data_IF_473329128651
#
_entry.id   IF_473329128651
#
_cell.length_a   1.000
_cell.length_b   1.000
_cell.length_c   1.000
_cell.angle_alpha   90.00
_cell.angle_beta   90.00
_cell.angle_gamma   90.00
#
_symmetry.space_group_name_H-M   'P 1'
#
loop_
_entity.id
_entity.type
_entity.pdbx_description
1 polymer ?
#
# COMPACT_ATOMS: atom_id res chain seq x y z
N UNK A 1 2.44 -15.45 11.58
CA UNK A 1 3.65 -15.32 12.14
C UNK A 1 3.97 -15.30 13.56
N UNK A 2 3.22 -14.63 14.77
CA UNK A 2 3.61 -14.40 16.08
C UNK A 2 4.34 -15.86 16.50
N UNK A 3 2.58 -16.81 16.33
CA UNK A 3 2.41 -18.34 16.58
C UNK A 3 4.31 -19.38 16.31
N UNK A 4 4.45 -18.68 15.27
CA UNK A 4 5.43 -19.59 14.19
C UNK A 4 6.76 -19.42 15.18
N UNK A 5 7.03 -18.16 15.32
CA UNK A 5 8.53 -17.48 15.81
C UNK A 5 8.50 -17.50 17.59
N UNK A 6 7.28 -17.59 17.86
CA UNK A 6 7.09 -17.54 19.64
C UNK A 6 7.86 -15.84 20.38
N UNK A 7 7.60 -15.78 21.27
CA UNK A 7 8.42 -15.07 21.96
C UNK A 7 7.24 -13.49 22.20
N UNK A 8 6.34 -13.38 21.52
CA UNK A 8 6.05 -12.45 21.11
C UNK A 8 4.70 -11.82 22.28
N UNK A 9 4.64 -10.97 23.08
CA UNK A 9 3.87 -10.50 23.92
C UNK A 9 2.91 -9.27 22.97
N UNK A 10 1.57 -9.36 23.67
CA UNK A 10 0.29 -8.54 22.58
C UNK A 10 0.15 -7.22 23.87
N UNK A 11 0.03 -6.19 22.41
CA UNK A 11 0.38 -4.82 22.71
C UNK A 11 -0.76 -4.26 22.38
N UNK A 12 -2.37 -4.61 22.67
CA UNK A 12 -3.35 -4.36 21.94
C UNK A 12 -2.97 -4.63 20.18
N UNK A 13 -2.81 -3.64 19.17
CA UNK A 13 -2.97 -3.54 17.79
C UNK A 13 -1.17 -4.64 17.65
N UNK A 14 -1.09 -4.44 18.37
CA UNK A 14 0.49 -5.17 17.39
C UNK A 14 1.23 -5.82 18.89
N UNK A 15 2.23 -7.07 18.47
CA UNK A 15 2.90 -7.76 19.16
C UNK A 15 4.56 -7.40 19.29
N UNK A 16 5.14 -7.52 20.34
CA UNK A 16 6.43 -7.74 20.02
C UNK A 16 6.90 -8.40 21.49
N UNK A 17 8.52 -8.63 21.03
CA UNK A 17 9.38 -9.75 21.42
C UNK A 17 10.90 -8.67 21.64
N UNK A 18 12.05 -9.47 22.17
CA UNK A 18 13.11 -9.20 21.88
C UNK A 18 13.74 -8.47 21.10
N UNK A 19 13.53 -9.17 20.10
CA UNK A 19 14.21 -8.85 18.14
C UNK A 19 13.06 -8.29 17.71
N UNK A 20 12.05 -8.47 17.38
CA UNK A 20 11.01 -8.01 16.37
C UNK A 20 9.48 -7.34 17.53
N UNK A 21 9.04 -6.60 16.41
CA UNK A 21 7.67 -5.36 16.63
C UNK A 21 6.59 -6.07 15.47
N UNK A 22 5.77 -6.70 15.53
CA UNK A 22 4.70 -7.14 14.72
C UNK A 22 3.93 -6.22 14.41
N UNK A 23 2.96 -6.15 13.44
CA UNK A 23 1.82 -5.27 13.24
C UNK A 23 1.52 -5.92 11.73
N UNK A 24 0.40 -5.72 11.34
CA UNK A 24 -0.50 -5.97 10.15
C UNK A 24 -1.55 -4.51 9.78
N UNK A 25 -0.90 -4.66 8.03
CA UNK A 25 -2.05 -3.54 7.45
C UNK A 25 -3.15 -4.29 7.49
N UNK A 26 -4.34 -4.22 7.53
CA UNK A 26 -5.84 -4.13 7.51
C UNK A 26 -6.06 -4.24 5.85
N UNK A 27 -5.71 -4.38 4.87
CA UNK A 27 -5.88 -4.18 3.29
C UNK A 27 -5.11 -2.98 3.09
N UNK A 28 -5.71 -1.94 2.10
CA UNK A 28 -5.33 -0.92 1.77
C UNK A 28 -5.63 -0.07 2.99
N UNK A 29 -4.35 0.62 3.43
CA UNK A 29 -4.31 1.79 3.98
C UNK A 29 -4.31 3.13 3.59
N UNK A 30 -4.10 3.46 2.33
CA UNK A 30 -3.37 4.16 1.23
C UNK A 30 -4.56 4.24 0.06
N UNK A 31 -5.14 5.49 -0.33
CA UNK A 31 -5.19 5.30 -1.83
C UNK A 31 -4.97 6.11 -2.59
N UNK A 32 -4.73 6.35 -4.00
CA UNK A 32 -4.56 7.76 -5.00
C UNK A 32 -4.89 8.43 -5.24
N UNK A 33 -4.74 9.83 -4.61
CA UNK A 33 -5.49 10.72 -4.88
C UNK A 33 -6.79 11.05 -5.84
N UNK A 34 -8.35 11.07 -5.88
CA UNK A 34 -9.10 11.09 -6.71
C UNK A 34 -8.80 12.72 -7.76
N UNK A 35 -9.30 13.04 -8.72
CA UNK A 35 -9.52 13.66 -9.91
C UNK A 35 -9.88 14.98 -9.23
N UNK A 36 -10.61 14.87 -8.41
CA UNK A 36 -11.53 15.89 -7.78
C UNK A 36 -9.76 16.72 -6.29
N UNK A 37 -9.37 16.07 -6.03
CA UNK A 37 -7.96 16.30 -4.81
C UNK A 37 -7.34 17.14 -6.13
N UNK A 38 -7.16 16.78 -7.63
CA UNK A 38 -6.03 17.44 -8.32
C UNK A 38 -7.16 18.21 -9.23
N UNK A 39 -6.46 19.30 -8.96
CA UNK A 39 -7.02 20.61 -9.68
C UNK A 39 -8.33 20.44 -10.84
N UNK A 40 -8.89 19.37 -11.04
CA UNK A 40 -10.12 19.49 -11.76
C UNK A 40 -11.11 20.52 -11.11
N UNK A 41 -11.76 21.75 -12.03
CA UNK A 41 -12.97 22.46 -11.32
C UNK A 41 -13.89 21.21 -11.36
N UNK A 42 -14.54 21.21 -10.16
CA UNK A 42 -16.13 20.84 -9.83
C UNK A 42 -16.84 21.56 -10.97
N UNK A 43 -17.05 20.53 -12.02
CA UNK A 43 -18.18 21.08 -13.07
C UNK A 43 -18.36 20.03 -13.28
N UNK A 44 -19.55 19.92 -14.57
CA UNK A 44 -19.90 18.70 -15.54
C UNK A 44 -18.92 18.08 -16.19
N UNK A 45 -18.62 16.70 -16.00
CA UNK A 45 -17.77 16.13 -17.11
C UNK A 45 -18.15 16.62 -18.03
N UNK A 46 -17.11 16.92 -19.02
CA UNK A 46 -17.04 17.15 -20.67
C UNK A 46 -15.84 16.98 -21.16
N UNK A 47 -15.57 16.71 -22.46
CA UNK A 47 -14.27 16.11 -23.20
C UNK A 47 -13.35 17.23 -23.41
N UNK A 48 -13.72 18.61 -22.97
CA UNK A 48 -12.83 19.26 -23.15
C UNK A 48 -11.89 19.08 -21.79
N UNK A 49 -12.09 18.80 -20.91
CA UNK A 49 -11.57 18.01 -19.39
C UNK A 49 -10.67 17.06 -19.32
N UNK A 50 -11.00 16.28 -20.21
CA UNK A 50 -10.06 14.64 -20.32
C UNK A 50 -9.47 14.66 -21.45
N UNK A 51 -8.35 13.82 -21.59
CA UNK A 51 -8.29 12.66 -19.93
C UNK A 51 -7.32 13.43 -19.15
N UNK A 52 -7.58 13.42 -18.00
CA UNK A 52 -7.12 14.02 -16.66
C UNK A 52 -5.93 13.21 -16.61
N UNK A 53 -4.75 13.52 -16.54
CA UNK A 53 -3.32 12.80 -15.93
C UNK A 53 -2.69 13.89 -15.02
N UNK A 54 -2.63 13.16 -13.74
CA UNK A 54 -1.69 14.04 -12.98
C UNK A 54 -0.54 13.92 -12.91
N UNK A 55 0.19 15.41 -12.95
CA UNK A 55 1.90 15.37 -13.00
C UNK A 55 2.43 14.37 -12.09
N UNK A 56 1.72 13.94 -11.21
CA UNK A 56 2.18 12.55 -10.44
C UNK A 56 0.88 12.27 -9.33
N UNK A 57 1.04 11.41 -8.87
CA UNK A 57 0.23 10.15 -7.98
C UNK A 57 0.39 10.58 -6.29
N UNK A 58 -0.14 11.11 -5.88
CA UNK A 58 -0.19 11.63 -4.58
C UNK A 58 -1.62 10.22 -3.58
N UNK A 59 -0.77 10.23 -2.65
CA UNK A 59 -1.31 9.27 -1.73
C UNK A 59 -2.30 9.90 -0.46
N UNK A 60 -3.34 9.16 -0.53
CA UNK A 60 -3.96 10.17 0.75
C UNK A 60 -4.21 8.51 1.42
N UNK A 61 -4.68 8.58 2.96
CA UNK A 61 -5.48 8.29 3.85
C UNK A 61 -6.83 7.89 3.70
N UNK A 62 -7.22 6.12 3.87
CA UNK A 62 -8.42 5.75 3.86
C UNK A 62 -8.90 6.27 5.04
N UNK A 63 -9.79 6.65 5.03
CA UNK A 63 -10.07 7.42 6.47
C UNK A 63 -10.80 6.24 7.44
N UNK A 64 -11.22 5.29 7.36
CA UNK A 64 -11.74 3.85 7.69
C UNK A 64 -10.51 3.27 8.60
N UNK A 65 -9.31 3.52 7.94
CA UNK A 65 -8.29 2.77 8.34
C UNK A 65 -7.30 3.18 9.11
N UNK A 66 -7.57 5.10 9.25
CA UNK A 66 -6.28 5.99 9.67
C UNK A 66 -5.85 6.02 10.61
N UNK A 67 -6.15 5.10 11.92
CA UNK A 67 -6.10 5.03 13.20
C UNK A 67 -4.97 3.75 13.03
N UNK A 68 -5.15 2.80 12.15
CA UNK A 68 -4.06 1.76 11.85
C UNK A 68 -2.81 2.51 11.05
N UNK A 69 -2.76 3.47 10.17
CA UNK A 69 -2.15 3.99 9.49
C UNK A 69 -0.87 4.81 10.92
N UNK A 70 -1.52 5.32 11.14
CA UNK A 70 -0.90 5.74 12.24
C UNK A 70 -0.25 5.56 13.41
N UNK A 71 -0.95 4.06 13.43
CA UNK A 71 -0.21 2.90 14.46
C UNK A 71 1.24 2.60 13.59
N UNK A 72 0.85 2.03 12.34
CA UNK A 72 2.08 1.77 11.18
C UNK A 72 3.62 2.50 11.41
N UNK A 73 2.87 4.12 11.28
CA UNK A 73 3.57 5.15 11.03
C UNK A 73 4.40 5.33 12.49
N UNK A 74 3.39 5.32 13.68
CA UNK A 74 4.26 5.33 15.02
C UNK A 74 5.36 4.26 15.02
N UNK A 75 4.88 3.00 14.70
CA UNK A 75 6.32 1.83 14.82
C UNK A 75 7.35 2.02 13.75
N UNK A 76 7.22 2.58 12.76
CA UNK A 76 7.83 2.57 11.51
C UNK A 76 8.98 3.50 11.80
N UNK A 77 8.25 4.90 12.73
CA UNK A 77 9.18 5.66 13.30
C UNK A 77 10.53 5.43 14.79
N UNK A 78 9.80 4.63 15.79
CA UNK A 78 10.65 3.70 16.57
C UNK A 78 12.31 4.14 16.56
N UNK A 79 13.44 4.42 17.20
CA UNK A 79 14.86 4.69 17.04
C UNK A 79 14.84 3.49 17.43
N UNK A 80 14.65 2.19 18.19
CA UNK A 80 15.17 1.03 18.90
C UNK A 80 14.54 0.23 17.40
N UNK A 81 13.71 0.46 16.25
CA UNK A 81 13.78 -0.83 15.61
C UNK A 81 14.56 -0.19 14.16
N UNK A 82 15.51 -0.98 13.88
CA UNK A 82 16.72 -0.62 13.04
C UNK A 82 16.32 -0.93 11.14
N UNK A 83 15.19 -2.48 11.15
CA UNK A 83 14.83 -2.38 9.70
C UNK A 83 13.43 -2.68 10.18
N UNK A 84 13.29 -2.75 8.59
CA UNK A 84 11.78 -3.58 8.45
C UNK A 84 11.50 -4.56 7.11
N UNK A 85 10.58 -5.65 8.30
CA UNK A 85 10.37 -6.90 7.15
C UNK A 85 9.37 -6.65 6.63
N UNK A 86 8.84 -6.86 5.12
CA UNK A 86 7.87 -6.30 4.23
C UNK A 86 7.39 -8.31 4.27
N UNK A 87 6.52 -8.28 5.62
CA UNK A 87 5.60 -9.54 5.56
C UNK A 87 4.54 -9.78 5.42
N UNK A 88 4.04 -8.88 4.23
CA UNK A 88 2.31 -8.55 3.06
C UNK A 88 2.88 -10.39 2.63
N UNK A 89 1.15 -10.62 1.76
CA UNK A 89 1.06 -11.33 0.95
C UNK A 89 1.97 -11.30 -0.19
N UNK A 90 2.38 -12.66 -0.81
CA UNK A 90 3.52 -12.94 -2.08
C UNK A 90 2.91 -12.51 -2.90
N UNK A 91 2.94 -11.32 -3.45
CA UNK A 91 2.65 -11.00 -4.56
C UNK A 91 2.47 -9.41 -5.19
N UNK A 92 1.63 -8.56 -5.87
CA UNK A 92 1.65 -7.58 -6.73
C UNK A 92 0.93 -6.54 -5.49
N UNK A 93 -0.13 -7.26 -4.69
CA UNK A 93 -0.83 -6.95 -3.69
C UNK A 93 -0.35 -6.55 -2.63
N UNK A 94 0.38 -7.33 -1.81
CA UNK A 94 1.04 -7.37 -0.93
C UNK A 94 2.22 -6.24 -1.10
N UNK A 95 2.55 -6.24 -1.89
CA UNK A 95 4.05 -5.01 -2.02
C UNK A 95 3.30 -3.89 -2.61
N UNK A 96 2.39 -3.58 -2.81
CA UNK A 96 1.93 -2.32 -3.06
C UNK A 96 0.98 -1.85 -1.93
N UNK A 97 0.41 -2.44 -0.76
CA UNK A 97 0.07 -1.85 0.09
C UNK A 97 1.74 -1.44 1.21
N UNK A 98 2.61 -2.29 1.42
CA UNK A 98 3.78 -2.04 2.03
C UNK A 98 4.04 -0.91 1.36
N UNK A 99 4.69 -0.46 0.49
CA UNK A 99 5.40 0.38 -0.57
C UNK A 99 4.89 1.77 0.08
N UNK A 100 3.06 2.24 -0.46
CA UNK A 100 2.40 3.25 0.15
C UNK A 100 2.88 3.27 1.28
N UNK A 101 3.02 2.18 2.08
CA UNK A 101 3.05 2.66 3.85
C UNK A 101 4.30 3.26 4.10
N UNK A 102 5.47 2.58 3.67
CA UNK A 102 6.58 3.06 3.38
C UNK A 102 6.77 4.43 3.36
N UNK A 103 6.67 4.89 1.99
CA UNK A 103 6.34 6.17 1.73
C UNK A 103 5.50 7.44 1.85
N UNK A 104 4.36 6.65 2.78
CA UNK A 104 3.77 7.47 4.02
C UNK A 104 4.04 8.19 5.10
N UNK A 105 4.71 6.99 5.49
CA UNK A 105 5.88 7.57 6.34
C UNK A 105 7.19 7.83 6.74
N UNK A 106 7.70 7.89 5.70
CA UNK A 106 8.95 8.53 5.30
C UNK A 106 10.30 7.39 6.08
N UNK A 107 9.66 6.64 6.10
CA UNK A 107 11.03 5.53 7.21
C UNK A 107 12.05 5.23 5.39
N UNK A 108 13.13 5.46 5.82
CA UNK A 108 14.56 5.66 5.41
C UNK A 108 15.29 4.25 6.00
N UNK A 109 14.72 3.41 6.75
CA UNK A 109 14.93 2.50 7.26
C UNK A 109 15.31 0.78 6.28
N UNK A 110 16.37 0.29 6.25
CA UNK A 110 16.45 -0.77 5.63
C UNK A 110 15.43 -1.70 5.62
N UNK A 111 14.95 -2.54 4.12
CA UNK A 111 13.86 -3.16 4.15
C UNK A 111 14.32 -4.48 3.34
N UNK A 112 14.00 -5.58 4.15
CA UNK A 112 14.10 -7.17 3.57
C UNK A 112 12.63 -7.46 3.25
N UNK A 113 12.51 -8.82 2.66
CA UNK A 113 11.14 -8.92 2.22
C UNK A 113 11.25 -10.93 2.87
N UNK A 114 10.01 -10.70 3.50
CA UNK A 114 9.75 -12.51 4.00
C UNK A 114 8.47 -12.70 2.88
N UNK A 115 8.79 -14.03 2.07
CA UNK A 115 8.28 -14.47 0.90
C UNK A 115 7.65 -15.43 1.09
N UNK A 116 6.40 -15.57 1.44
CA UNK A 116 5.65 -17.37 2.04
C UNK A 116 4.98 -17.45 1.30
N UNK A 117 5.14 -18.53 0.88
CA UNK A 117 3.75 -19.32 -0.31
C UNK A 117 3.29 -20.50 0.68
N UNK A 118 3.55 -20.67 2.12
CA UNK A 118 2.54 -21.02 3.31
C UNK A 118 2.45 -20.90 4.61
N UNK A 119 1.48 -20.58 5.18
CA UNK A 119 1.39 -20.28 6.56
C UNK A 119 1.89 -21.58 7.36
N UNK A 120 2.68 -22.69 7.36
CA UNK A 120 2.49 -23.69 8.69
C UNK A 120 3.97 -22.92 9.02
N UNK A 121 4.06 -23.26 10.61
CA UNK A 121 4.87 -22.59 11.31
C UNK A 121 6.48 -22.87 11.10
N UNK A 122 6.49 -24.46 10.04
CA UNK A 122 8.11 -24.82 9.25
C UNK A 122 8.04 -23.49 8.37
N UNK A 123 6.91 -23.10 7.00
CA UNK A 123 7.26 -22.41 6.34
C UNK A 123 7.99 -20.91 6.85
N UNK A 124 6.90 -20.38 7.79
CA UNK A 124 7.43 -18.98 8.34
C UNK A 124 8.70 -18.80 8.81
N UNK A 125 9.46 -20.04 10.22
CA UNK A 125 10.95 -19.99 10.34
C UNK A 125 11.74 -20.07 9.24
N UNK A 126 11.51 -20.92 8.43
CA UNK A 126 12.07 -20.93 7.32
C UNK A 126 12.37 -19.96 6.54
N UNK A 127 11.32 -19.30 5.91
CA UNK A 127 11.49 -18.00 5.24
C UNK A 127 11.72 -16.69 6.41
N UNK A 128 12.20 -16.57 7.64
CA UNK A 128 13.10 -15.74 8.11
C UNK A 128 14.40 -16.38 8.35
N UNK A 129 14.55 -17.33 8.08
CA UNK A 129 16.08 -17.84 7.35
C UNK A 129 16.70 -17.37 6.52
N UNK A 130 15.52 -17.39 5.15
CA UNK A 130 15.67 -16.46 3.80
C UNK A 130 15.40 -15.30 3.38
N UNK A 131 15.27 -14.33 4.15
CA UNK A 131 14.64 -12.86 3.44
C UNK A 131 15.57 -12.19 2.08
N UNK A 132 14.45 -11.78 1.79
CA UNK A 132 15.19 -11.34 0.36
C UNK A 132 15.04 -9.87 0.56
N UNK A 133 16.46 -9.12 -0.09
CA UNK A 133 16.81 -7.89 0.03
C UNK A 133 16.13 -7.00 -1.12
N UNK A 134 15.77 -5.64 -0.66
CA UNK A 134 14.83 -4.57 -1.19
C UNK A 134 15.17 -4.49 -2.62
N UNK A 135 16.26 -4.71 -3.15
CA UNK A 135 16.65 -4.52 -4.45
C UNK A 135 15.82 -6.05 -5.16
N UNK A 136 16.16 -6.84 -4.73
CA UNK A 136 15.36 -8.02 -5.24
C UNK A 136 14.20 -8.01 -5.62
N UNK A 137 13.36 -6.73 -5.09
CA UNK A 137 12.04 -7.06 -5.04
C UNK A 137 11.63 -5.49 -5.37
N UNK A 138 12.42 -4.60 -6.04
CA UNK A 138 12.26 -3.34 -6.73
C UNK A 138 11.43 -3.70 -8.03
N UNK A 139 11.63 -4.80 -8.76
CA UNK A 139 11.13 -4.84 -10.21
C UNK A 139 9.33 -5.31 -10.16
N UNK A 140 8.91 -6.09 -8.66
CA UNK A 140 7.57 -6.20 -8.21
C UNK A 140 7.11 -5.34 -7.79
N UNK A 141 7.61 -4.62 -6.68
CA UNK A 141 7.53 -2.99 -6.62
C UNK A 141 6.59 -1.70 -7.66
N UNK A 142 7.58 -1.90 -7.93
CA UNK A 142 7.63 -0.59 -9.56
C UNK A 142 6.25 -1.40 -10.53
N UNK A 143 6.08 -2.86 -11.01
CA UNK A 143 5.14 -3.69 -11.79
C UNK A 143 3.82 -3.19 -10.66
N UNK A 144 3.89 -3.29 -9.48
CA UNK A 144 2.25 -3.20 -8.87
C UNK A 144 2.08 -1.83 -8.52
N UNK A 145 3.17 -0.80 -8.42
CA UNK A 145 2.89 0.86 -8.75
C UNK A 145 2.17 1.32 -9.77
N UNK A 146 3.11 1.00 -10.70
CA UNK A 146 2.48 1.42 -12.12
C UNK A 146 1.24 0.44 -12.75
N UNK A 147 0.86 -0.83 -12.14
CA UNK A 147 -0.46 -1.39 -12.48
C UNK A 147 -1.48 -0.51 -11.84
N UNK A 148 -1.43 -0.02 -10.56
CA UNK A 148 -1.94 0.78 -9.52
C UNK A 148 -2.47 1.95 -10.26
N UNK A 149 -1.22 2.98 -10.90
CA UNK A 149 -1.31 3.93 -11.67
C UNK A 149 -2.24 4.21 -12.77
N UNK A 150 -1.67 2.75 -13.75
CA UNK A 150 -2.58 2.59 -14.82
C UNK A 150 -4.15 2.38 -15.05
N UNK A 151 -4.17 1.72 -13.93
CA UNK A 151 -5.99 1.27 -13.52
C UNK A 151 -6.68 2.50 -12.91
N UNK A 152 -5.76 3.45 -12.60
CA UNK A 152 -6.42 4.48 -11.96
C UNK A 152 -6.73 5.35 -12.86
N UNK A 153 -5.78 5.47 -13.85
CA UNK A 153 -5.80 6.46 -15.08
C UNK A 153 -7.01 6.01 -16.28
N UNK A 154 -6.76 4.87 -16.74
CA UNK A 154 -7.86 3.56 -17.54
C UNK A 154 -9.31 4.40 -16.98
N UNK A 155 -9.24 3.78 -15.37
CA UNK A 155 -10.47 3.65 -14.82
C UNK A 155 -11.58 5.01 -14.69
N UNK A 156 -10.74 6.11 -13.90
CA UNK A 156 -11.21 7.35 -14.22
C UNK A 156 -11.57 7.53 -15.42
N UNK A 157 -10.62 8.24 -16.09
CA UNK A 157 -10.80 8.33 -17.65
C UNK A 157 -11.88 7.97 -18.63
N UNK A 158 -11.47 6.51 -18.47
CA UNK A 158 -12.68 5.54 -19.41
C UNK A 158 -14.40 6.31 -18.42
N UNK A 159 -14.70 5.75 -17.64
CA UNK A 159 -15.62 6.19 -16.30
C UNK A 159 -16.20 7.70 -17.03
N UNK A 160 -15.63 8.48 -16.93
CA UNK A 160 -15.57 9.92 -16.92
C UNK A 160 -15.82 10.59 -18.30
N UNK A 161 -15.14 9.64 -19.57
CA UNK A 161 -15.84 10.20 -21.06
C UNK A 161 -17.36 9.40 -21.03
N UNK A 162 -17.30 8.31 -20.56
CA UNK A 162 -18.51 7.06 -20.42
C UNK A 162 -19.91 8.34 -19.94
N UNK A 163 -19.72 8.60 -19.17
CA UNK A 163 -20.65 9.93 -18.62
C UNK A 163 -20.86 11.19 -19.17
N UNK A 164 -19.60 11.43 -19.83
CA UNK A 164 -19.47 12.59 -20.20
C UNK A 164 -20.19 12.19 -21.88
N UNK A 165 -19.95 11.25 -22.75
CA UNK A 165 -20.76 11.21 -23.70
C UNK A 165 -22.24 10.60 -23.68
N UNK A 166 -23.15 9.99 -22.60
CA UNK A 166 -24.07 9.58 -22.34
C UNK A 166 -25.14 10.55 -22.10
N UNK A 167 -24.64 11.50 -21.13
CA UNK A 167 -25.08 13.04 -20.67
C UNK A 167 -25.44 13.64 -21.97
N UNK A 168 -24.86 14.07 -22.84
CA UNK A 168 -24.86 14.51 -24.21
C UNK A 168 -25.87 13.89 -24.93
N UNK A 169 -26.30 12.78 -25.19
CA UNK A 169 -27.35 11.37 -25.70
C UNK A 169 -28.72 11.50 -24.54
N UNK A 170 -28.78 12.01 -23.40
CA UNK A 170 -29.88 12.08 -23.06
C UNK A 170 -30.24 10.50 -22.17
N UNK A 171 -28.99 10.10 -21.61
CA UNK A 171 -28.91 9.23 -21.04
C UNK A 171 -28.56 9.78 -19.63
N UNK A 172 -29.47 9.77 -18.06
CA UNK A 172 -29.01 9.69 -17.03
C UNK A 172 -28.61 11.08 -16.86
#
# INVERSE_FOLDING_TARGET
IARAIGGFTRHGDYYESEEYVLSSAIGHLLELVPPEGVEVKRGKWSFANLPVIPPHFDLKPIERTADRLKLLSKLLKRKDVSGVINACDAGREGELIFRYIIQHSGSAKPIERLWLQSMTPAAVRDGFSQLRGDPDMRPLADAAICRSESDWLIGINGTRATTAFNSKEGGF
#
